data_IF_399745477633
#
_entry.id   IF_399745477633
#
_cell.length_a   1.000
_cell.length_b   1.000
_cell.length_c   1.000
_cell.angle_alpha   90.00
_cell.angle_beta   90.00
_cell.angle_gamma   90.00
#
_symmetry.space_group_name_H-M   'P 1'
#
loop_
_entity.id
_entity.type
_entity.pdbx_description
1 polymer ?
#
# COMPACT_ATOMS: atom_id res chain seq x y z
N UNK A 1 -3.17 -8.07 7.97
CA UNK A 1 -1.77 -7.82 7.33
C UNK A 1 -1.05 -6.46 8.45
N UNK A 2 -0.61 -6.44 9.50
CA UNK A 2 -0.36 -5.72 10.52
C UNK A 2 -0.24 -3.85 9.86
N UNK A 3 -1.27 -3.68 9.31
CA UNK A 3 -1.65 -2.44 8.21
C UNK A 3 -2.69 -2.06 7.37
N UNK A 4 -3.34 -3.06 7.33
CA UNK A 4 -4.59 -3.38 6.61
C UNK A 4 -5.82 -2.72 7.58
N UNK A 5 -6.58 -1.87 6.94
CA UNK A 5 -7.79 -1.65 7.81
C UNK A 5 -9.10 -2.10 7.13
N UNK A 6 -8.87 -3.17 6.32
CA UNK A 6 -10.12 -3.81 5.93
C UNK A 6 -9.89 -5.15 6.94
N UNK A 7 -9.22 -5.33 7.61
CA UNK A 7 -9.11 -6.31 8.75
C UNK A 7 -9.74 -5.92 10.23
N UNK A 8 -10.28 -4.63 10.06
CA UNK A 8 -11.23 -4.25 11.04
C UNK A 8 -12.58 -4.67 10.89
N UNK A 9 -13.28 -5.07 12.45
CA UNK A 9 -14.17 -6.02 12.29
C UNK A 9 -15.60 -5.15 11.89
N UNK A 10 -15.44 -4.35 12.08
CA UNK A 10 -16.51 -2.61 11.96
C UNK A 10 -15.73 -1.57 11.53
N UNK A 11 -16.01 -1.78 9.84
CA UNK A 11 -15.67 -0.09 9.03
C UNK A 11 -16.54 0.57 9.33
N UNK A 12 -16.28 1.31 10.84
CA UNK A 12 -16.79 2.70 11.07
C UNK A 12 -16.39 3.96 10.29
N UNK A 13 -16.92 4.65 9.73
CA UNK A 13 -16.52 5.95 9.28
C UNK A 13 -15.63 6.90 10.53
N UNK A 14 -16.22 6.99 11.68
CA UNK A 14 -15.28 7.42 12.78
C UNK A 14 -14.29 6.52 13.00
N UNK A 15 -14.10 5.34 13.35
CA UNK A 15 -12.90 4.28 13.17
C UNK A 15 -12.55 4.08 11.90
N UNK A 16 -12.58 4.37 10.94
CA UNK A 16 -11.54 4.60 10.14
C UNK A 16 -11.02 5.74 9.91
N UNK A 17 -11.62 7.10 10.45
CA UNK A 17 -10.81 8.36 10.04
C UNK A 17 -10.02 8.90 11.38
N UNK A 18 -10.33 8.30 12.84
CA UNK A 18 -9.34 7.77 13.54
C UNK A 18 -8.08 7.43 13.39
N UNK A 19 -8.51 6.33 12.37
CA UNK A 19 -7.39 5.58 12.51
C UNK A 19 -6.07 6.36 11.35
N UNK A 20 -6.61 6.67 10.24
CA UNK A 20 -5.61 7.38 9.33
C UNK A 20 -5.31 8.44 10.22
N UNK A 21 -5.88 9.13 11.21
CA UNK A 21 -5.63 10.35 11.73
C UNK A 21 -4.01 9.55 12.53
N UNK A 22 -4.63 8.73 13.40
CA UNK A 22 -3.26 8.28 14.44
C UNK A 22 -1.93 8.14 13.26
N UNK A 23 -2.28 7.40 12.11
CA UNK A 23 -1.13 6.96 11.67
C UNK A 23 -0.53 8.08 10.76
N UNK A 24 -1.18 9.18 10.37
CA UNK A 24 -0.78 10.39 9.79
C UNK A 24 0.26 10.89 10.73
N UNK A 25 -0.13 11.16 11.76
CA UNK A 25 0.42 12.01 13.42
C UNK A 25 2.28 11.59 13.61
N UNK A 26 1.76 9.71 13.29
CA UNK A 26 3.40 8.63 13.21
C UNK A 26 4.07 8.99 11.79
N UNK A 27 3.87 9.71 11.01
CA UNK A 27 4.38 9.97 9.72
C UNK A 27 4.03 8.97 8.51
N UNK A 28 2.89 7.80 8.85
CA UNK A 28 2.87 6.78 7.95
C UNK A 28 1.80 7.47 6.98
N UNK A 29 2.31 7.92 5.81
CA UNK A 29 1.44 8.37 5.15
C UNK A 29 0.56 7.69 4.00
N UNK A 30 1.10 6.37 4.22
CA UNK A 30 0.22 5.33 3.15
C UNK A 30 -0.50 4.33 4.44
N UNK A 31 -1.89 3.93 4.09
CA UNK A 31 -2.51 2.83 4.78
C UNK A 31 -3.24 1.98 3.76
N UNK A 32 -2.93 0.28 4.25
CA UNK A 32 -4.11 -0.47 2.60
C UNK A 32 -5.54 -0.80 3.31
N UNK A 33 -6.14 -0.21 2.46
CA UNK A 33 -7.49 -0.91 3.17
C UNK A 33 -7.83 -1.61 1.44
N UNK A 34 -8.23 -3.04 1.83
CA UNK A 34 -8.48 -4.32 0.89
C UNK A 34 -7.41 -4.36 -0.31
N UNK A 35 -7.73 -3.87 -1.46
CA UNK A 35 -7.03 -3.19 -3.02
C UNK A 35 -6.81 -2.33 -3.06
N UNK A 36 -7.33 -1.32 -1.87
CA UNK A 36 -6.70 0.46 -2.30
C UNK A 36 -5.60 0.90 -1.41
N UNK A 37 -5.42 1.55 -1.64
CA UNK A 37 -3.81 2.16 -1.19
C UNK A 37 -4.46 4.06 -0.34
N UNK A 38 -4.94 3.92 0.62
CA UNK A 38 -4.62 5.29 1.06
C UNK A 38 -3.22 6.06 1.14
N UNK A 39 -3.33 7.03 0.35
CA UNK A 39 -2.22 8.31 0.71
C UNK A 39 -2.35 9.31 1.12
N UNK A 40 -2.34 9.80 2.39
CA UNK A 40 -2.54 11.07 2.88
C UNK A 40 -0.92 11.80 2.53
N UNK A 41 -1.40 13.22 1.88
CA UNK A 41 -0.20 14.12 1.59
C UNK A 41 0.52 14.64 3.07
N UNK A 42 1.44 14.94 3.11
CA UNK A 42 2.24 15.12 4.33
C UNK A 42 2.38 16.61 4.37
N UNK A 43 2.40 17.16 3.06
CA UNK A 43 3.28 18.57 2.51
C UNK A 43 4.73 18.54 3.17
N UNK A 44 5.48 17.57 2.94
CA UNK A 44 7.19 17.52 3.14
C UNK A 44 7.85 16.27 2.33
N UNK A 45 9.28 16.68 2.09
CA UNK A 45 9.73 15.60 1.80
C UNK A 45 9.95 14.43 2.59
N UNK A 46 9.69 13.09 2.10
CA UNK A 46 9.72 12.19 2.88
C UNK A 46 10.96 11.23 2.12
N UNK A 47 12.09 10.16 3.19
CA UNK A 47 12.93 9.50 2.28
C UNK A 47 12.43 8.17 2.18
N UNK A 48 11.04 8.34 1.72
CA UNK A 48 10.33 6.78 1.69
C UNK A 48 10.65 6.35 -0.17
N UNK A 49 11.23 7.61 -1.04
CA UNK A 49 10.98 7.08 -2.66
C UNK A 49 12.42 6.89 -2.72
N UNK A 50 13.55 6.34 -2.16
CA UNK A 50 14.57 6.01 -2.36
C UNK A 50 15.05 4.72 -3.31
N UNK A 51 15.98 4.40 -3.99
CA UNK A 51 16.49 3.70 -4.19
C UNK A 51 16.29 2.29 -3.73
N UNK A 52 17.03 2.26 -2.32
CA UNK A 52 17.33 1.19 -1.20
C UNK A 52 15.72 0.55 -1.25
N UNK A 53 14.81 1.38 -0.80
CA UNK A 53 13.74 1.55 -0.63
C UNK A 53 12.84 0.53 -1.70
N UNK A 54 13.02 0.76 -3.05
CA UNK A 54 12.36 0.51 -4.09
C UNK A 54 12.73 -1.21 -4.46
N UNK A 55 14.44 -1.29 -4.29
CA UNK A 55 14.47 -2.29 -4.05
C UNK A 55 13.81 -3.81 -3.02
N UNK A 56 14.14 -2.79 -1.96
CA UNK A 56 13.10 -3.79 -0.94
C UNK A 56 11.76 -4.37 -0.97
N UNK A 57 11.01 -3.18 -1.70
CA UNK A 57 9.34 -3.71 -2.01
C UNK A 57 9.55 -5.01 -3.02
N UNK A 58 10.64 -4.81 -3.97
CA UNK A 58 10.82 -6.04 -5.41
C UNK A 58 10.10 -7.07 -4.81
N UNK A 59 9.23 -8.20 -5.53
CA UNK A 59 9.16 -9.61 -5.12
C UNK A 59 8.88 -9.70 -3.85
N UNK A 60 7.90 -8.86 -3.10
CA UNK A 60 7.59 -9.40 -1.74
C UNK A 60 6.28 -9.77 -1.30
N UNK A 61 5.86 -10.66 -0.57
CA UNK A 61 4.23 -10.61 -0.53
C UNK A 61 3.61 -9.71 -0.53
N UNK A 62 2.45 -9.81 -0.49
CA UNK A 62 1.20 -8.40 0.07
C UNK A 62 1.41 -8.90 1.58
N UNK A 63 1.61 -7.68 2.38
CA UNK A 63 1.53 -7.89 4.32
C UNK A 63 2.85 -8.01 4.85
N UNK A 64 4.09 -8.93 4.23
CA UNK A 64 4.96 -8.53 4.77
C UNK A 64 6.07 -7.38 4.88
N UNK A 65 5.69 -6.59 4.29
CA UNK A 65 5.96 -5.13 4.19
C UNK A 65 5.23 -4.20 4.38
N UNK A 66 5.37 -2.91 5.38
CA UNK A 66 4.29 -1.54 5.65
C UNK A 66 3.60 -1.10 4.25
N UNK A 67 2.63 -0.84 4.47
CA UNK A 67 1.97 0.10 3.18
C UNK A 67 2.49 0.72 2.54
N UNK A 68 3.08 0.48 1.17
CA UNK A 68 3.67 1.44 0.40
C UNK A 68 3.34 1.40 -1.32
N UNK A 69 3.61 2.54 -2.30
CA UNK A 69 3.18 2.99 -3.52
C UNK A 69 4.14 1.86 -4.31
N UNK A 70 4.95 1.55 -3.87
CA UNK A 70 5.97 0.41 -4.53
C UNK A 70 5.58 -0.84 -3.86
N UNK A 71 4.69 -1.09 -3.71
CA UNK A 71 4.26 -2.70 -3.60
C UNK A 71 3.16 -3.01 -3.93
N UNK A 72 2.45 -1.93 -4.46
CA UNK A 72 1.41 -1.63 -5.65
C UNK A 72 1.81 -1.61 -7.09
N UNK A 73 3.13 -1.44 -7.14
CA UNK A 73 3.41 -1.00 -9.03
C UNK A 73 4.27 -2.32 -8.84
N UNK A 74 4.83 -3.18 -8.22
CA UNK A 74 5.96 -4.79 -7.90
C UNK A 74 4.16 -5.46 -8.20
N UNK A 75 3.03 -5.15 -7.54
CA UNK A 75 2.05 -6.30 -7.92
C UNK A 75 1.26 -6.28 -8.96
N UNK A 76 1.58 -5.07 -9.42
CA UNK A 76 1.07 -4.28 -10.96
C UNK A 76 1.85 -4.93 -12.00
N UNK A 77 3.21 -4.89 -11.64
CA UNK A 77 4.23 -5.57 -12.22
C UNK A 77 3.79 -7.36 -12.87
N UNK A 78 3.74 -7.66 -11.90
CA UNK A 78 4.03 -9.16 -11.73
C UNK A 78 2.51 -9.37 -12.35
N UNK A 79 1.57 -9.17 -12.27
CA UNK A 79 0.53 -9.14 -12.72
C UNK A 79 0.47 -8.95 -14.01
N UNK A 80 0.83 -8.59 -14.53
CA UNK A 80 1.19 -8.08 -16.30
C UNK A 80 2.01 -8.89 -17.12
N UNK A 81 3.03 -9.56 -15.94
CA UNK A 81 3.66 -11.08 -16.77
C UNK A 81 3.24 -12.20 -16.62
N UNK A 82 1.81 -12.17 -15.74
CA UNK A 82 1.40 -13.65 -15.51
C UNK A 82 1.99 -14.47 -14.69
N UNK A 83 2.80 -13.83 -13.52
CA UNK A 83 3.37 -14.54 -12.50
C UNK A 83 2.24 -15.10 -11.40
N UNK A 84 2.48 -16.07 -10.76
CA UNK A 84 1.30 -16.42 -9.28
C UNK A 84 0.55 -17.20 -10.01
N UNK A 85 0.67 -17.64 -11.02
CA UNK A 85 -0.35 -18.89 -11.93
C UNK A 85 -1.91 -18.32 -12.81
N UNK A 86 -1.63 -16.73 -12.77
CA UNK A 86 -2.84 -15.94 -13.34
C UNK A 86 -1.63 -15.56 -14.91
N UNK A 87 -2.81 -15.71 -15.74
CA UNK A 87 -2.64 -15.30 -17.09
C UNK A 87 -1.88 -13.51 -17.55
N UNK A 88 -1.06 -13.50 -17.84
CA UNK A 88 -0.43 -12.28 -18.43
C UNK A 88 -1.67 -10.99 -18.92
N UNK A 89 -1.78 -10.22 -18.16
CA UNK A 89 -3.13 -9.37 -18.51
C UNK A 89 -2.84 -7.71 -18.02
N UNK A 90 -2.96 -6.93 -18.95
CA UNK A 90 -2.97 -5.85 -18.47
C UNK A 90 -3.21 -5.28 -17.40
N UNK A 91 -2.74 -4.21 -17.00
CA UNK A 91 -2.94 -3.55 -15.79
C UNK A 91 -3.08 -2.14 -15.44
N UNK A 92 -4.34 -1.45 -15.28
CA UNK A 92 -4.19 0.06 -14.74
C UNK A 92 -4.05 0.05 -13.38
N UNK A 93 -3.58 1.42 -12.75
CA UNK A 93 -3.18 1.82 -11.65
C UNK A 93 -4.18 3.37 -11.11
N UNK A 94 -5.07 3.75 -10.65
CA UNK A 94 -6.25 4.91 -10.58
C UNK A 94 -5.83 5.15 -9.11
N UNK A 95 -5.34 6.96 -9.43
CA UNK A 95 -4.93 7.79 -8.18
C UNK A 95 -6.13 8.36 -8.35
#
# INVERSE_FOLDING_TARGET
AAGDLAALAELDEAALLGSLRERFLRQQVYTDVGDILIAMNPFQCLPLYGREVSERYRRHERGTLPPHIFAVADRAYHAMLGRHAAEPRSQCVVI
#
